data_IF_404182514520
#
_entry.id   IF_404182514520
#
_cell.length_a   1.000
_cell.length_b   1.000
_cell.length_c   1.000
_cell.angle_alpha   90.00
_cell.angle_beta   90.00
_cell.angle_gamma   90.00
#
_symmetry.space_group_name_H-M   'P 1'
#
loop_
_entity.id
_entity.type
_entity.pdbx_description
1 polymer ?
#
# COMPACT_ATOMS: atom_id res chain seq x y z
N UNK A 1 69.86 -8.45 26.82
CA UNK A 1 68.94 -9.10 25.86
C UNK A 1 67.76 -9.62 26.78
N UNK A 2 67.73 -9.32 28.07
CA UNK A 2 66.70 -9.74 28.60
C UNK A 2 65.63 -8.36 28.27
N UNK A 3 65.99 -6.77 28.19
CA UNK A 3 65.14 -5.89 28.18
C UNK A 3 64.23 -5.70 26.78
N UNK A 4 64.87 -6.25 25.52
CA UNK A 4 64.42 -6.33 24.34
C UNK A 4 63.15 -7.67 24.07
N UNK A 5 63.25 -8.84 25.33
CA UNK A 5 62.68 -9.49 24.99
C UNK A 5 61.32 -9.05 25.85
N UNK A 6 61.74 -8.49 27.07
CA UNK A 6 60.57 -8.29 27.58
C UNK A 6 59.33 -6.85 26.90
N UNK A 7 60.15 -5.99 26.28
CA UNK A 7 59.62 -5.00 25.37
C UNK A 7 59.00 -5.67 24.65
N UNK A 8 58.98 -6.71 23.70
CA UNK A 8 58.49 -7.54 22.77
C UNK A 8 56.89 -8.36 23.41
N UNK A 9 57.02 -9.29 24.70
CA UNK A 9 56.37 -9.29 25.69
C UNK A 9 55.26 -8.84 25.70
N UNK A 10 55.20 -7.42 26.38
CA UNK A 10 54.33 -6.22 26.78
C UNK A 10 53.59 -5.83 25.36
N UNK A 11 54.31 -5.63 24.11
CA UNK A 11 53.74 -5.12 23.15
C UNK A 11 52.23 -6.15 22.69
N UNK A 12 53.15 -7.93 22.29
CA UNK A 12 51.97 -8.31 22.10
C UNK A 12 50.70 -8.63 22.59
N UNK A 13 51.05 -8.49 24.46
CA UNK A 13 50.29 -8.56 25.07
C UNK A 13 49.05 -7.93 24.92
N UNK A 14 49.48 -6.08 25.04
CA UNK A 14 48.57 -5.37 24.92
C UNK A 14 47.88 -5.38 22.81
N UNK A 15 48.29 -5.97 22.41
CA UNK A 15 47.28 -5.74 20.84
C UNK A 15 46.44 -7.38 21.24
N UNK A 16 46.70 -8.24 21.76
CA UNK A 16 46.12 -9.23 22.23
C UNK A 16 44.66 -8.89 23.16
N UNK A 17 44.95 -7.81 24.22
CA UNK A 17 43.97 -7.54 24.89
C UNK A 17 42.88 -6.18 23.99
N UNK A 18 43.74 -5.93 23.14
CA UNK A 18 43.26 -4.66 22.17
C UNK A 18 41.85 -5.22 21.12
N UNK A 19 42.97 -5.87 20.98
CA UNK A 19 41.96 -7.01 19.86
C UNK A 19 41.07 -7.69 20.51
N UNK A 20 41.04 -8.39 21.64
CA UNK A 20 39.84 -9.20 22.50
C UNK A 20 38.53 -7.78 22.37
N UNK A 21 39.26 -6.71 23.27
CA UNK A 21 37.57 -5.83 23.53
C UNK A 21 37.30 -5.27 22.23
N UNK A 22 38.08 -5.13 21.19
CA UNK A 22 36.81 -4.86 19.89
C UNK A 22 36.16 -5.45 19.67
N UNK A 23 36.67 -7.03 19.54
CA UNK A 23 35.68 -8.15 19.07
C UNK A 23 34.62 -8.06 19.91
N UNK A 24 35.02 -8.04 21.31
CA UNK A 24 33.38 -8.02 22.60
C UNK A 24 33.15 -6.63 22.08
N UNK A 25 33.23 -5.67 21.68
CA UNK A 25 32.39 -4.16 21.76
C UNK A 25 31.67 -4.37 20.34
N UNK A 26 32.12 -4.78 19.29
CA UNK A 26 31.38 -5.48 17.79
C UNK A 26 30.09 -6.26 18.13
N UNK A 27 30.77 -7.42 19.32
CA UNK A 27 29.47 -8.41 19.45
C UNK A 27 28.79 -7.66 20.02
N UNK A 28 28.72 -6.77 21.35
CA UNK A 28 27.89 -5.82 22.34
C UNK A 28 26.85 -5.26 20.55
N UNK A 29 27.60 -4.14 19.89
CA UNK A 29 26.68 -3.85 19.49
C UNK A 29 25.81 -4.25 18.48
N UNK A 30 26.34 -5.34 17.69
CA UNK A 30 25.42 -6.08 17.36
C UNK A 30 24.43 -6.57 17.79
N UNK A 31 24.85 -7.23 18.53
CA UNK A 31 23.11 -7.77 19.89
C UNK A 31 22.47 -6.92 20.24
N UNK A 32 23.23 -5.54 20.85
CA UNK A 32 22.10 -4.05 20.95
C UNK A 32 21.29 -3.88 19.60
N UNK A 33 21.66 -4.09 18.44
CA UNK A 33 20.94 -3.78 16.95
C UNK A 33 20.16 -5.10 16.95
N UNK A 34 20.36 -6.15 17.34
CA UNK A 34 19.62 -7.33 17.43
C UNK A 34 18.06 -7.41 17.83
N UNK A 35 18.67 -7.08 19.36
CA UNK A 35 17.64 -7.19 20.53
C UNK A 35 16.57 -5.47 20.08
N UNK A 36 16.94 -4.62 19.19
CA UNK A 36 16.07 -3.07 19.07
C UNK A 36 15.39 -3.68 17.83
N UNK A 37 15.56 -4.41 16.62
CA UNK A 37 15.18 -5.02 15.76
C UNK A 37 14.26 -6.24 15.99
N UNK A 38 14.48 -7.21 16.98
CA UNK A 38 13.54 -8.30 17.16
C UNK A 38 12.42 -7.40 18.31
N UNK A 39 12.67 -6.20 19.29
CA UNK A 39 11.61 -5.45 19.90
C UNK A 39 10.44 -5.00 18.83
N UNK A 40 10.99 -3.76 17.94
CA UNK A 40 10.33 -3.56 16.98
C UNK A 40 8.90 -4.22 16.11
N UNK A 41 9.92 -5.32 15.65
CA UNK A 41 9.40 -7.06 14.82
C UNK A 41 8.13 -7.15 15.93
N UNK A 42 8.16 -7.27 17.20
CA UNK A 42 6.98 -7.99 18.19
C UNK A 42 6.42 -6.71 17.74
N UNK A 43 6.49 -5.58 18.34
CA UNK A 43 5.55 -4.28 17.67
C UNK A 43 5.42 -4.08 16.58
N UNK A 44 5.53 -4.43 15.58
CA UNK A 44 4.77 -4.36 14.44
C UNK A 44 3.55 -5.55 14.20
N UNK A 45 3.74 -6.52 15.00
CA UNK A 45 3.73 -8.37 15.11
C UNK A 45 2.08 -7.88 15.77
N UNK A 46 1.93 -7.19 16.97
CA UNK A 46 1.39 -6.94 17.89
C UNK A 46 0.15 -6.00 17.47
N UNK A 47 0.46 -4.47 16.47
CA UNK A 47 -0.23 -3.21 15.94
C UNK A 47 -0.83 -4.45 14.82
N UNK A 48 -0.03 -5.19 14.22
CA UNK A 48 -0.98 -5.86 13.13
C UNK A 48 -2.26 -6.62 13.31
N UNK A 49 -1.79 -7.29 14.83
CA UNK A 49 -3.08 -8.01 15.64
C UNK A 49 -4.38 -7.10 15.80
N UNK A 50 -3.91 -5.94 16.47
CA UNK A 50 -4.90 -4.92 16.79
C UNK A 50 -5.70 -4.56 15.54
N UNK A 51 -4.79 -4.17 14.61
CA UNK A 51 -5.54 -3.35 13.26
C UNK A 51 -6.97 -4.70 12.86
N UNK A 52 -6.38 -6.10 12.67
CA UNK A 52 -7.34 -6.86 12.46
C UNK A 52 -8.43 -7.32 13.52
N UNK A 53 -8.56 -7.19 14.82
CA UNK A 53 -8.97 -7.24 15.75
C UNK A 53 -10.64 -5.88 15.45
N UNK A 54 -9.70 -4.55 15.41
CA UNK A 54 -10.95 -3.69 15.04
C UNK A 54 -11.64 -3.72 13.87
N UNK A 55 -11.63 -4.68 12.80
CA UNK A 55 -11.89 -4.69 11.94
C UNK A 55 -13.55 -6.08 11.49
N UNK A 56 -13.21 -6.68 12.62
CA UNK A 56 -14.25 -7.51 13.21
C UNK A 56 -15.26 -7.36 14.30
N UNK A 57 -16.06 -6.64 14.07
CA UNK A 57 -16.94 -5.82 15.37
C UNK A 57 -17.87 -6.95 15.56
N UNK A 58 -18.93 -6.22 17.12
CA UNK A 58 -19.71 -6.82 17.29
C UNK A 58 -20.70 -5.50 17.83
N UNK A 59 -21.61 -5.25 17.53
CA UNK A 59 -23.00 -4.01 17.93
C UNK A 59 -23.14 -4.80 19.10
N UNK A 60 -23.48 -4.61 20.62
CA UNK A 60 -24.13 -4.34 21.14
C UNK A 60 -24.12 -3.05 22.16
N UNK A 61 -25.55 -2.44 22.08
CA UNK A 61 -25.43 -1.25 22.98
C UNK A 61 -25.47 -1.21 24.43
N UNK A 62 -24.65 -0.42 25.37
CA UNK A 62 -24.30 -0.37 26.69
C UNK A 62 -24.30 0.99 26.92
N UNK A 63 -25.05 2.05 26.99
CA UNK A 63 -25.00 3.61 27.37
C UNK A 63 -24.12 3.75 28.56
N UNK A 64 -23.21 4.36 28.85
CA UNK A 64 -22.19 4.61 29.70
C UNK A 64 -22.00 6.00 29.46
N UNK A 65 -22.60 7.08 29.75
CA UNK A 65 -22.01 8.26 29.19
C UNK A 65 -20.77 8.83 30.21
N UNK A 66 -19.53 8.76 29.26
CA UNK A 66 -18.01 9.65 29.62
C UNK A 66 -17.90 10.87 29.20
N UNK A 67 -18.11 11.93 29.55
CA UNK A 67 -17.93 13.38 28.93
C UNK A 67 -16.56 13.57 28.90
N UNK A 68 -16.10 13.52 27.80
CA UNK A 68 -14.29 13.85 27.09
C UNK A 68 -14.11 15.52 27.48
N UNK A 69 -13.67 15.89 28.82
CA UNK A 69 -12.76 17.32 29.52
C UNK A 69 -11.63 17.40 28.35
N UNK A 70 -11.08 18.23 27.88
CA UNK A 70 -10.36 18.98 27.22
C UNK A 70 -9.76 19.49 28.21
N UNK A 71 -8.42 19.55 28.63
CA UNK A 71 -7.28 20.40 28.91
C UNK A 71 -6.10 19.70 29.37
N UNK A 72 -5.17 20.82 28.27
CA UNK A 72 -3.72 20.31 28.56
C UNK A 72 -2.76 21.45 29.11
N UNK A 73 -2.22 20.19 29.97
CA UNK A 73 -0.90 21.09 31.18
C UNK A 73 0.65 21.67 29.87
N UNK A 74 0.78 22.09 29.61
CA UNK A 74 2.13 22.67 29.60
C UNK A 74 2.78 23.07 31.16
N UNK A 75 3.56 22.30 31.24
CA UNK A 75 4.71 22.79 32.25
C UNK A 75 5.82 21.57 32.88
N UNK A 76 7.02 21.40 31.93
CA UNK A 76 8.10 22.04 32.92
C UNK A 76 9.63 21.85 32.01
N UNK A 77 9.80 23.46 32.23
CA UNK A 77 10.82 23.85 31.30
C UNK A 77 12.28 24.28 32.63
N UNK A 78 13.48 24.22 32.15
CA UNK A 78 14.72 24.87 32.55
C UNK A 78 15.27 23.75 33.88
N UNK A 79 16.40 23.55 33.45
CA UNK A 79 17.77 23.70 34.27
C UNK A 79 18.88 23.05 32.95
N UNK A 80 19.33 23.80 32.27
CA UNK A 80 20.72 24.16 32.57
C UNK A 80 22.08 22.68 32.52
N UNK A 81 22.71 22.48 31.97
CA UNK A 81 23.62 23.32 31.00
C UNK A 81 24.69 22.88 29.97
N UNK A 82 25.13 23.85 29.15
CA UNK A 82 26.24 23.28 27.93
C UNK A 82 27.02 22.87 28.12
N UNK A 83 27.68 21.94 26.93
CA UNK A 83 28.96 21.94 26.64
C UNK A 83 29.20 22.09 25.43
N UNK A 84 29.86 23.09 24.20
CA UNK A 84 30.45 23.18 23.10
C UNK A 84 31.38 22.52 23.55
N UNK A 85 31.62 21.44 22.37
CA UNK A 85 33.06 20.99 21.95
C UNK A 85 33.60 21.76 20.52
N UNK A 86 34.46 22.58 20.09
CA UNK A 86 34.93 23.27 18.85
C UNK A 86 35.97 21.99 19.07
N UNK A 87 36.21 21.46 17.62
CA UNK A 87 37.32 21.05 17.07
C UNK A 87 38.11 21.51 15.69
N UNK A 88 39.06 22.41 16.05
CA UNK A 88 39.35 22.91 14.82
C UNK A 88 40.76 22.21 14.27
N UNK A 89 41.21 22.56 13.01
CA UNK A 89 42.73 21.87 12.75
C UNK A 89 42.26 21.01 11.46
N UNK A 90 42.84 20.96 9.98
CA UNK A 90 43.49 20.88 9.47
C UNK A 90 44.33 19.58 8.86
N UNK A 91 44.05 18.95 7.26
CA UNK A 91 44.94 18.56 6.97
C UNK A 91 44.03 17.53 5.59
N UNK A 92 44.63 18.55 4.23
CA UNK A 92 44.43 17.81 3.27
C UNK A 92 45.82 16.72 3.15
N UNK A 93 44.65 15.33 2.06
CA UNK A 93 45.70 14.85 1.33
C UNK A 93 45.34 14.30 0.34
N UNK A 94 45.72 15.24 -0.91
CA UNK A 94 45.52 14.23 -2.13
C UNK A 94 45.24 13.11 -2.70
N UNK A 95 44.82 13.04 -3.48
CA UNK A 95 44.37 11.86 -4.37
C UNK A 95 45.12 10.55 -4.09
N UNK A 96 44.32 9.60 -4.41
CA UNK A 96 44.79 8.01 -4.79
C UNK A 96 44.01 7.81 -5.56
N UNK A 97 44.22 7.13 -6.80
CA UNK A 97 43.13 6.03 -7.85
C UNK A 97 42.78 5.24 -6.98
N UNK A 98 41.69 5.12 -7.20
CA UNK A 98 41.24 3.34 -7.16
C UNK A 98 39.80 3.70 -8.14
N UNK A 99 40.56 3.69 -9.72
CA UNK A 99 39.78 2.58 -10.99
C UNK A 99 39.34 1.29 -10.55
N UNK A 100 38.51 1.18 -10.91
CA UNK A 100 37.91 -0.85 -10.62
C UNK A 100 37.31 -1.02 -9.99
N UNK A 101 35.48 -0.84 -9.77
CA UNK A 101 34.84 -1.82 -9.87
C UNK A 101 33.94 -1.67 -10.45
N UNK A 102 32.70 -2.62 -11.25
CA UNK A 102 32.73 -2.97 -12.10
C UNK A 102 31.12 -1.77 -12.17
N UNK A 103 30.98 -1.09 -13.15
CA UNK A 103 29.92 -0.50 -14.26
C UNK A 103 28.95 -1.56 -14.39
N UNK A 104 28.00 -2.30 -14.07
CA UNK A 104 27.35 -3.24 -14.26
C UNK A 104 25.93 -2.35 -15.46
N UNK A 105 26.23 -2.56 -16.50
CA UNK A 105 25.53 -1.61 -17.04
C UNK A 105 24.15 -1.96 -16.86
N UNK A 106 23.03 -1.91 -16.44
CA UNK A 106 21.82 -2.72 -16.51
C UNK A 106 21.37 -2.29 -18.04
N UNK A 107 20.80 -3.01 -18.64
CA UNK A 107 20.43 -2.48 -20.12
C UNK A 107 19.49 -2.14 -20.16
N UNK A 108 18.45 -1.92 -19.17
CA UNK A 108 16.93 -1.25 -18.43
C UNK A 108 17.47 0.55 -18.60
N UNK A 109 18.13 0.53 -20.21
CA UNK A 109 18.27 1.74 -20.43
C UNK A 109 16.36 2.54 -20.17
N UNK A 110 16.75 3.69 -18.98
CA UNK A 110 15.79 5.32 -18.51
C UNK A 110 14.92 5.72 -19.70
N UNK A 111 15.22 5.59 -20.98
CA UNK A 111 14.81 5.67 -22.11
C UNK A 111 13.61 5.25 -22.92
N UNK A 112 13.67 3.83 -22.11
CA UNK A 112 12.48 2.65 -23.04
C UNK A 112 11.08 3.06 -22.42
N UNK A 113 11.10 3.49 -20.59
CA UNK A 113 10.02 3.17 -19.85
C UNK A 113 9.10 5.08 -20.12
N UNK A 114 9.89 6.01 -20.62
CA UNK A 114 9.22 7.06 -20.70
C UNK A 114 8.67 7.01 -22.25
N UNK A 115 8.58 6.36 -23.41
CA UNK A 115 8.08 6.61 -24.31
C UNK A 115 6.41 5.88 -23.93
N UNK A 116 5.79 4.90 -23.00
CA UNK A 116 4.64 4.62 -22.86
C UNK A 116 4.21 5.36 -21.74
N UNK A 117 4.95 6.34 -21.23
CA UNK A 117 3.75 7.02 -20.46
C UNK A 117 2.84 8.28 -20.97
N UNK A 118 2.78 8.43 -22.30
CA UNK A 118 2.43 9.95 -22.55
C UNK A 118 0.93 9.19 -23.58
N UNK A 119 0.27 10.33 -23.76
CA UNK A 119 -1.17 10.52 -24.34
C UNK A 119 -2.39 9.69 -24.36
N UNK A 120 -2.63 9.77 -22.92
CA UNK A 120 -4.57 9.67 -22.84
C UNK A 120 -4.82 10.90 -23.14
N UNK A 121 -5.81 11.51 -24.26
CA UNK A 121 -6.13 12.27 -24.37
C UNK A 121 -6.81 13.15 -23.25
N UNK A 122 -6.65 13.95 -22.67
CA UNK A 122 -7.52 14.79 -21.73
C UNK A 122 -8.96 14.98 -22.31
N UNK A 123 -9.77 13.43 -21.88
CA UNK A 123 -10.94 13.88 -22.19
C UNK A 123 -11.87 14.42 -21.23
N UNK A 124 -12.54 15.43 -21.96
CA UNK A 124 -13.57 16.76 -20.70
C UNK A 124 -14.48 15.93 -20.06
N UNK A 125 -14.48 16.07 -18.43
CA UNK A 125 -15.01 15.31 -17.70
C UNK A 125 -16.15 15.74 -17.96
N UNK A 126 -17.24 15.67 -18.27
CA UNK A 126 -18.36 15.74 -18.26
C UNK A 126 -19.12 14.82 -17.19
N UNK A 127 -19.82 15.47 -15.96
CA UNK A 127 -20.05 14.83 -14.89
C UNK A 127 -21.47 13.84 -15.46
N UNK A 128 -21.74 12.57 -15.40
CA UNK A 128 -23.11 12.11 -15.87
C UNK A 128 -24.01 12.42 -14.99
N UNK A 129 -24.91 12.77 -16.06
CA UNK A 129 -26.30 12.68 -15.44
C UNK A 129 -27.24 11.63 -14.82
N UNK A 130 -28.21 11.52 -13.47
CA UNK A 130 -28.81 10.43 -13.00
C UNK A 130 -30.03 10.45 -14.10
N UNK A 131 -30.43 8.93 -14.11
CA UNK A 131 -31.35 8.78 -14.82
C UNK A 131 -32.76 9.00 -14.15
N UNK A 132 -33.52 9.70 -14.95
CA UNK A 132 -35.30 10.04 -14.25
C UNK A 132 -36.09 9.87 -15.38
N UNK A 133 -37.34 9.72 -14.51
CA UNK A 133 -38.39 9.47 -15.71
C UNK A 133 -38.34 8.40 -16.24
N UNK A 134 -39.39 8.42 -17.59
CA UNK A 134 -39.84 7.63 -18.43
C UNK A 134 -38.47 6.69 -19.28
N UNK A 135 -37.68 7.82 -19.50
CA UNK A 135 -36.07 7.16 -20.10
C UNK A 135 -35.79 5.96 -18.89
N UNK A 136 -35.56 6.52 -17.36
CA UNK A 136 -34.87 5.71 -16.51
C UNK A 136 -35.47 4.02 -16.65
N UNK A 137 -37.23 4.32 -16.55
CA UNK A 137 -37.69 2.82 -16.50
C UNK A 137 -37.44 2.13 -17.64
N UNK A 138 -37.74 3.10 -18.83
CA UNK A 138 -38.14 2.16 -20.25
C UNK A 138 -36.09 1.48 -20.15
N UNK A 139 -34.89 1.82 -20.22
CA UNK A 139 -34.08 1.18 -19.51
C UNK A 139 -33.72 0.12 -18.52
N UNK A 140 -34.85 0.78 -17.56
CA UNK A 140 -34.22 -0.44 -16.06
C UNK A 140 -35.32 -1.62 -16.72
N UNK A 141 -36.46 -1.44 -17.34
CA UNK A 141 -37.31 -2.58 -17.96
C UNK A 141 -36.47 -3.92 -18.68
N UNK A 142 -35.44 -2.86 -20.02
CA UNK A 142 -34.95 -3.57 -20.70
C UNK A 142 -34.06 -4.29 -20.21
N UNK A 143 -33.39 -4.12 -18.93
CA UNK A 143 -32.13 -4.68 -18.08
C UNK A 143 -33.23 -5.77 -17.57
N UNK A 144 -33.76 -5.49 -16.94
CA UNK A 144 -34.55 -6.73 -15.83
C UNK A 144 -34.83 -7.66 -16.99
N UNK A 145 -35.47 -7.76 -18.15
CA UNK A 145 -35.98 -8.86 -19.17
C UNK A 145 -34.31 -9.40 -19.64
N UNK A 146 -33.54 -9.14 -19.50
CA UNK A 146 -31.76 -9.51 -19.24
C UNK A 146 -31.22 -10.03 -17.87
N UNK A 147 -32.64 -9.82 -16.96
CA UNK A 147 -32.06 -10.31 -15.51
C UNK A 147 -31.15 -9.68 -14.61
N UNK A 148 -31.36 -8.88 -14.78
CA UNK A 148 -30.86 -7.29 -13.65
C UNK A 148 -31.88 -7.00 -12.88
N UNK A 149 -31.24 -6.82 -11.72
CA UNK A 149 -32.56 -6.67 -10.71
C UNK A 149 -31.93 -4.86 -9.76
N UNK A 150 -32.87 -4.27 -9.41
CA UNK A 150 -32.47 -3.17 -8.74
C UNK A 150 -31.80 -3.70 -6.98
N UNK A 151 -30.65 -2.72 -6.73
CA UNK A 151 -30.34 -3.02 -5.52
C UNK A 151 -31.10 -2.71 -4.23
N UNK A 152 -31.68 -3.33 -3.52
CA UNK A 152 -32.45 -3.11 -1.91
C UNK A 152 -32.24 -1.99 -1.17
N UNK A 153 -30.90 -1.24 -1.17
CA UNK A 153 -30.75 -0.36 -0.26
C UNK A 153 -30.00 1.10 -0.97
N UNK A 154 -30.39 0.91 -2.60
CA UNK A 154 -29.58 2.16 -3.13
C UNK A 154 -29.56 2.23 -4.44
N UNK A 155 -29.30 3.18 -4.99
CA UNK A 155 -29.71 3.27 -6.64
C UNK A 155 -28.89 2.77 -7.89
N UNK A 156 -28.96 1.22 -7.28
CA UNK A 156 -27.71 0.47 -8.52
C UNK A 156 -28.86 -0.32 -9.01
N UNK A 157 -27.93 -1.31 -10.10
CA UNK A 157 -27.94 -2.70 -10.79
C UNK A 157 -27.31 -3.28 -10.25
N UNK A 158 -28.24 -4.36 -9.80
CA UNK A 158 -27.49 -5.77 -9.54
C UNK A 158 -27.86 -7.28 -10.46
N UNK A 159 -26.62 -8.12 -10.75
CA UNK A 159 -26.88 -9.25 -11.49
C UNK A 159 -25.58 -10.36 -11.18
N UNK A 160 -25.95 -11.55 -11.15
CA UNK A 160 -25.42 -12.84 -10.72
C UNK A 160 -25.30 -13.28 -11.58
N UNK A 161 -23.75 -13.82 -12.30
CA UNK A 161 -23.33 -14.58 -13.30
C UNK A 161 -23.00 -15.99 -12.59
N UNK A 162 -23.51 -17.10 -13.25
CA UNK A 162 -22.60 -18.67 -13.01
C UNK A 162 -21.64 -19.04 -13.95
N UNK A 163 -20.83 -19.75 -13.58
CA UNK A 163 -19.54 -20.22 -14.74
C UNK A 163 -19.80 -21.69 -14.19
N UNK A 164 -19.12 -22.22 -15.59
CA UNK A 164 -19.03 -24.13 -15.06
C UNK A 164 -18.10 -24.10 -13.71
N UNK A 165 -16.66 -22.95 -13.96
CA UNK A 165 -15.83 -23.29 -13.04
C UNK A 165 -15.07 -21.34 -12.94
N UNK A 166 -13.95 -21.64 -12.16
CA UNK A 166 -13.53 -20.70 -11.81
C UNK A 166 -12.38 -20.07 -12.68
N UNK A 167 -11.87 -20.64 -13.83
CA UNK A 167 -11.06 -19.79 -14.59
C UNK A 167 -12.05 -19.29 -15.74
N UNK A 168 -13.32 -19.81 -15.88
CA UNK A 168 -14.05 -19.33 -16.59
C UNK A 168 -14.77 -17.93 -16.42
N UNK A 169 -15.12 -18.11 -14.97
CA UNK A 169 -15.58 -16.58 -14.32
C UNK A 169 -14.60 -15.60 -14.21
N UNK A 170 -13.21 -16.16 -14.18
CA UNK A 170 -12.12 -14.87 -14.54
C UNK A 170 -11.69 -14.34 -15.64
N UNK A 171 -11.80 -15.63 -16.61
CA UNK A 171 -11.69 -14.94 -17.93
C UNK A 171 -13.19 -14.10 -18.75
N UNK A 172 -14.20 -14.18 -17.87
CA UNK A 172 -15.43 -13.47 -17.96
C UNK A 172 -15.02 -12.00 -17.30
N UNK A 173 -14.62 -11.92 -15.99
CA UNK A 173 -13.76 -11.08 -15.28
C UNK A 173 -13.02 -10.62 -15.81
N UNK A 174 -12.03 -10.73 -16.90
CA UNK A 174 -10.66 -10.17 -17.58
C UNK A 174 -11.92 -9.34 -19.07
N UNK A 175 -12.47 -9.83 -19.62
CA UNK A 175 -13.47 -9.26 -20.49
C UNK A 175 -14.19 -7.81 -19.96
N UNK A 176 -14.68 -7.86 -18.94
CA UNK A 176 -15.31 -6.81 -18.42
C UNK A 176 -14.25 -5.82 -18.18
N UNK A 177 -12.95 -5.83 -17.81
CA UNK A 177 -11.61 -5.02 -17.25
C UNK A 177 -12.04 -3.77 -18.37
N UNK A 178 -11.76 -4.68 -19.81
CA UNK A 178 -11.35 -3.83 -21.12
C UNK A 178 -12.16 -2.56 -21.04
N UNK A 179 -13.26 -2.83 -21.65
CA UNK A 179 -14.87 -2.13 -21.82
C UNK A 179 -15.03 -1.20 -19.99
N UNK A 180 -14.74 -1.58 -19.14
CA UNK A 180 -14.91 -0.70 -17.96
C UNK A 180 -13.93 0.59 -17.52
N UNK A 181 -12.35 0.22 -18.28
CA UNK A 181 -11.17 1.21 -18.18
C UNK A 181 -11.64 1.67 -19.86
N UNK A 182 -12.06 1.42 -20.81
CA UNK A 182 -12.07 2.36 -22.06
C UNK A 182 -13.44 3.57 -21.38
N UNK A 183 -14.35 3.09 -20.79
CA UNK A 183 -15.84 4.01 -20.29
C UNK A 183 -15.45 4.96 -19.04
N UNK A 184 -14.03 4.74 -17.93
CA UNK A 184 -13.89 5.08 -16.90
C UNK A 184 -15.20 5.12 -16.14
N UNK A 185 -15.39 3.72 -16.01
CA UNK A 185 -16.73 3.24 -15.41
C UNK A 185 -16.54 1.57 -15.21
N UNK A 186 -16.12 1.74 -13.26
CA UNK A 186 -15.59 -0.07 -12.35
C UNK A 186 -16.93 -0.68 -11.99
N UNK A 187 -17.21 -1.92 -12.43
CA UNK A 187 -18.13 -2.44 -11.11
C UNK A 187 -17.90 -2.62 -10.16
N UNK A 188 -18.72 -2.48 -9.20
CA UNK A 188 -18.44 -3.46 -7.86
C UNK A 188 -18.72 -4.62 -8.14
N UNK A 189 -17.75 -5.72 -8.00
CA UNK A 189 -18.05 -6.80 -8.24
C UNK A 189 -17.75 -8.05 -6.46
N UNK A 190 -18.44 -8.63 -6.39
CA UNK A 190 -17.95 -9.97 -5.61
C UNK A 190 -17.32 -11.29 -6.32
N UNK A 191 -16.37 -11.77 -6.32
CA UNK A 191 -16.39 -13.24 -6.93
C UNK A 191 -16.28 -14.55 -5.83
N UNK A 192 -16.76 -15.51 -5.81
CA UNK A 192 -16.67 -17.01 -5.11
C UNK A 192 -16.64 -17.66 -6.42
N UNK A 193 -15.26 -18.57 -6.55
CA UNK A 193 -15.28 -19.55 -7.32
C UNK A 193 -16.29 -19.36 -8.69
N UNK A 194 -17.20 -20.15 -9.30
CA UNK A 194 -17.66 -19.70 -10.47
C UNK A 194 -18.75 -18.94 -10.06
N UNK A 195 -19.05 -18.22 -9.58
CA UNK A 195 -20.31 -17.11 -9.07
C UNK A 195 -19.43 -15.85 -9.15
N UNK A 196 -19.77 -14.77 -10.20
CA UNK A 196 -19.57 -13.62 -10.49
C UNK A 196 -20.88 -12.30 -9.28
N UNK A 197 -21.09 -11.75 -8.74
CA UNK A 197 -21.62 -10.69 -8.42
C UNK A 197 -21.47 -9.43 -8.91
N UNK A 198 -22.52 -8.52 -9.78
CA UNK A 198 -21.94 -7.40 -10.42
C UNK A 198 -23.20 -6.77 -9.44
N UNK A 199 -22.66 -5.53 -9.04
CA UNK A 199 -23.26 -4.04 -9.29
C UNK A 199 -22.85 -3.14 -9.52
N UNK A 200 -23.78 -2.52 -10.36
CA UNK A 200 -23.57 -0.92 -11.02
C UNK A 200 -24.42 0.26 -10.80
N UNK A 201 -23.78 1.29 -10.22
CA UNK A 201 -24.16 2.77 -9.85
C UNK A 201 -22.71 3.57 -10.20
N UNK A 202 -23.36 4.78 -10.41
CA UNK A 202 -22.66 6.11 -10.49
C UNK A 202 -22.07 6.93 -9.26
N UNK A 203 -20.79 6.66 -8.87
CA UNK A 203 -20.68 7.42 -7.64
C UNK A 203 -20.73 8.91 -7.65
N UNK A 204 -20.27 9.59 -9.19
CA UNK A 204 -20.34 11.09 -9.42
C UNK A 204 -21.63 11.75 -9.25
N UNK A 205 -22.96 11.02 -9.43
CA UNK A 205 -24.31 11.28 -10.02
C UNK A 205 -24.86 10.61 -8.60
N UNK A 206 -24.44 10.14 -7.59
CA UNK A 206 -25.06 9.51 -6.83
C UNK A 206 -26.21 8.28 -6.67
N UNK A 207 -26.21 7.66 -7.88
CA UNK A 207 -27.04 6.84 -8.55
C UNK A 207 -27.11 6.08 -9.99
N UNK A 208 -27.84 5.64 -10.58
CA UNK A 208 -28.02 5.08 -11.88
C UNK A 208 -27.68 5.84 -12.68
N UNK A 209 -26.82 6.10 -13.63
CA UNK A 209 -26.52 7.00 -15.00
C UNK A 209 -26.77 6.10 -16.41
N UNK A 210 -26.44 6.59 -17.19
CA UNK A 210 -26.31 5.89 -18.70
C UNK A 210 -25.13 5.06 -18.77
N UNK A 211 -23.54 5.66 -17.96
CA UNK A 211 -22.46 4.54 -17.79
C UNK A 211 -23.12 3.57 -17.59
N UNK A 212 -23.64 3.37 -16.23
CA UNK A 212 -24.45 1.93 -15.55
C UNK A 212 -25.00 1.10 -16.46
N UNK A 213 -25.97 2.02 -17.26
CA UNK A 213 -26.89 0.94 -18.65
C UNK A 213 -26.20 0.35 -19.79
N UNK A 214 -24.90 1.55 -20.30
CA UNK A 214 -24.15 1.10 -21.01
C UNK A 214 -23.71 -0.36 -20.46
N UNK A 215 -22.40 -0.26 -19.58
CA UNK A 215 -21.77 -1.16 -19.17
C UNK A 215 -22.25 -2.40 -18.81
N UNK A 216 -23.80 -2.33 -18.08
CA UNK A 216 -24.44 -3.42 -17.88
C UNK A 216 -25.21 -4.31 -19.39
N UNK A 217 -25.27 -3.34 -20.56
CA UNK A 217 -25.30 -3.85 -21.85
C UNK A 217 -24.19 -4.76 -22.47
N UNK A 218 -23.20 -4.27 -22.34
CA UNK A 218 -21.87 -4.83 -22.55
C UNK A 218 -21.09 -6.00 -21.80
N UNK A 219 -21.44 -5.68 -20.33
CA UNK A 219 -21.47 -7.26 -19.53
C UNK A 219 -22.38 -8.09 -20.14
N UNK A 220 -23.27 -7.96 -20.89
CA UNK A 220 -24.32 -8.75 -21.02
C UNK A 220 -24.26 -9.20 -22.35
N UNK A 221 -23.48 -9.01 -23.40
CA UNK A 221 -23.34 -9.27 -24.74
C UNK A 221 -21.83 -10.35 -24.63
N UNK A 222 -21.06 -9.85 -23.30
CA UNK A 222 -19.93 -10.93 -23.20
C UNK A 222 -19.90 -12.18 -22.62
N UNK A 223 -20.99 -12.21 -21.75
CA UNK A 223 -21.92 -13.68 -21.23
C UNK A 223 -22.62 -14.43 -22.39
N UNK A 224 -22.80 -13.52 -23.62
CA UNK A 224 -23.60 -14.79 -24.30
C UNK A 224 -22.62 -16.02 -25.20
N UNK A 225 -22.17 -16.54 -24.31
CA UNK A 225 -21.47 -17.94 -25.07
C UNK A 225 -22.56 -19.00 -24.96
#
# INVERSE_FOLDING_TARGET
>A
MLNRLNIKAQEIREVCVRSATNVGLKFLILWSRLVVILSLLIIFIRLSVLVVFNRKGLRHRTVLTWEWNQQPSRRISRLLVGMSITILGSRSFSALSTSILGRTLNPFSSAYVRHFADKKPKRKMVRPVKLTGEDRENKLQTLQNNGWTLHESRDAICKTFKFKNFVEAFDFMKAVAGPAEEMDHHPEWFNVYNRVDITLSTHDCNGLSENDVKLASVIDSLNKK
#
